data_IF_751804106002
#
_entry.id   IF_751804106002
#
_cell.length_a   1.000
_cell.length_b   1.000
_cell.length_c   1.000
_cell.angle_alpha   90.00
_cell.angle_beta   90.00
_cell.angle_gamma   90.00
#
_symmetry.space_group_name_H-M   'P 1'
#
loop_
_entity.id
_entity.type
_entity.pdbx_description
1 polymer ?
#
# COMPACT_ATOMS: atom_id res chain seq x y z
N UNK A 1 -18.24 -32.95 -30.46
CA UNK A 1 -19.41 -33.79 -30.69
C UNK A 1 -19.37 -35.06 -29.57
N UNK A 2 -20.38 -34.81 -28.74
CA UNK A 2 -21.74 -35.01 -28.50
C UNK A 2 -22.34 -34.46 -27.31
N UNK A 3 -23.15 -33.62 -26.73
CA UNK A 3 -23.36 -33.29 -25.57
C UNK A 3 -24.65 -34.19 -25.33
N UNK A 4 -24.28 -35.25 -24.61
CA UNK A 4 -25.38 -35.98 -23.80
C UNK A 4 -26.27 -35.26 -22.64
N UNK A 5 -27.21 -34.77 -22.88
CA UNK A 5 -28.36 -33.74 -22.23
C UNK A 5 -29.12 -34.83 -21.41
N UNK A 6 -28.43 -35.39 -20.03
CA UNK A 6 -29.26 -36.38 -18.96
C UNK A 6 -30.53 -35.30 -18.39
N UNK A 7 -31.96 -35.39 -18.85
CA UNK A 7 -33.06 -35.00 -18.32
C UNK A 7 -33.14 -35.37 -16.92
N UNK A 8 -33.22 -34.68 -15.66
CA UNK A 8 -34.15 -35.63 -14.16
C UNK A 8 -34.95 -35.31 -14.62
N UNK A 9 -36.04 -36.21 -13.96
CA UNK A 9 -37.76 -36.27 -13.67
C UNK A 9 -37.72 -35.00 -12.50
N UNK A 10 -38.48 -34.40 -13.00
CA UNK A 10 -39.43 -33.34 -11.92
C UNK A 10 -40.31 -34.00 -10.61
N UNK A 11 -39.49 -34.20 -9.94
CA UNK A 11 -40.33 -34.50 -8.22
C UNK A 11 -39.49 -33.43 -6.75
N UNK A 12 -40.23 -32.52 -6.47
CA UNK A 12 -40.52 -32.33 -5.12
C UNK A 12 -39.03 -31.61 -4.97
N UNK A 13 -38.88 -30.79 -5.22
CA UNK A 13 -38.18 -29.64 -3.77
C UNK A 13 -37.13 -29.66 -2.68
N UNK A 14 -36.10 -29.66 -3.67
CA UNK A 14 -34.66 -29.42 -2.52
C UNK A 14 -33.75 -28.89 -3.81
N UNK A 15 -33.19 -27.56 -3.18
CA UNK A 15 -32.65 -26.70 -3.96
C UNK A 15 -30.90 -27.39 -4.19
N UNK A 16 -31.01 -26.94 -5.51
CA UNK A 16 -30.13 -27.86 -6.84
C UNK A 16 -28.50 -27.26 -6.19
N UNK A 17 -28.25 -28.07 -5.36
CA UNK A 17 -26.59 -27.81 -5.44
C UNK A 17 -25.37 -28.22 -5.66
N UNK A 18 -25.09 -26.92 -6.75
CA UNK A 18 -24.29 -28.15 -8.10
C UNK A 18 -22.98 -28.68 -7.29
N UNK A 19 -22.55 -29.74 -6.96
CA UNK A 19 -21.20 -30.30 -6.28
C UNK A 19 -20.30 -30.91 -7.97
N UNK A 20 -19.98 -29.74 -8.64
CA UNK A 20 -18.61 -30.41 -9.37
C UNK A 20 -17.52 -30.98 -8.52
N UNK A 21 -17.06 -32.35 -8.85
CA UNK A 21 -16.37 -33.13 -8.37
C UNK A 21 -15.49 -32.58 -9.19
N UNK A 22 -14.31 -31.96 -9.26
CA UNK A 22 -13.14 -31.56 -9.84
C UNK A 22 -12.03 -32.44 -9.43
N UNK A 23 -11.83 -33.35 -9.87
CA UNK A 23 -10.25 -34.11 -9.48
C UNK A 23 -9.01 -33.56 -10.49
N UNK A 24 -8.74 -32.61 -10.22
CA UNK A 24 -7.71 -31.83 -10.85
C UNK A 24 -6.83 -31.22 -10.04
N UNK A 25 -5.90 -32.16 -9.61
CA UNK A 25 -4.48 -31.50 -8.45
C UNK A 25 -3.70 -31.01 -9.72
N UNK A 26 -4.17 -29.83 -9.82
CA UNK A 26 -3.40 -28.92 -9.94
C UNK A 26 -2.41 -28.02 -8.99
N UNK A 27 -1.35 -28.28 -8.67
CA UNK A 27 -0.62 -27.22 -7.71
C UNK A 27 -0.40 -25.65 -8.27
N UNK A 28 -2.00 -25.37 -7.95
CA UNK A 28 -2.19 -23.49 -7.79
C UNK A 28 -1.51 -23.36 -7.07
N UNK A 29 0.33 -23.04 -6.80
CA UNK A 29 1.03 -22.13 -6.48
C UNK A 29 -0.01 -21.00 -5.70
N UNK A 30 -0.81 -21.13 -4.29
CA UNK A 30 -1.36 -19.90 -4.26
C UNK A 30 -0.93 -18.68 -3.98
N UNK A 31 -1.34 -18.19 -5.23
CA UNK A 31 -1.19 -16.36 -5.19
C UNK A 31 -0.55 -15.95 -4.19
N UNK A 32 1.03 -15.60 -4.56
CA UNK A 32 1.87 -14.85 -4.25
C UNK A 32 0.88 -13.86 -2.97
N UNK A 33 0.68 -13.22 -2.10
CA UNK A 33 0.12 -12.33 -1.86
C UNK A 33 1.30 -10.90 -1.65
N UNK A 34 1.31 -10.62 -2.96
CA UNK A 34 1.82 -9.40 -3.41
C UNK A 34 1.44 -8.44 -1.74
N UNK A 35 2.35 -8.37 -1.08
CA UNK A 35 2.41 -7.49 0.22
C UNK A 35 1.87 -6.20 -0.62
N UNK A 36 0.38 -5.78 0.31
CA UNK A 36 -0.07 -4.18 0.05
C UNK A 36 1.02 -3.18 0.63
N UNK A 37 1.41 -2.15 -0.32
CA UNK A 37 2.38 -1.39 -0.10
C UNK A 37 1.92 -0.46 0.87
N UNK A 38 2.08 0.13 2.04
CA UNK A 38 1.75 1.03 3.42
C UNK A 38 1.85 2.09 2.68
N UNK A 39 3.38 2.67 2.12
CA UNK A 39 3.56 3.71 2.17
C UNK A 39 3.83 3.69 -0.09
N UNK A 40 3.78 5.15 -0.75
CA UNK A 40 4.22 4.78 -2.17
C UNK A 40 5.44 6.09 -1.79
N UNK A 41 6.48 6.26 -2.65
CA UNK A 41 7.30 7.22 -2.90
C UNK A 41 7.69 7.45 -4.11
N UNK A 42 7.27 8.16 -4.83
CA UNK A 42 7.49 8.72 -6.58
C UNK A 42 9.07 8.28 -6.65
N UNK A 43 10.07 9.20 -6.15
CA UNK A 43 11.48 9.27 -7.02
C UNK A 43 12.32 8.83 -5.67
N UNK A 44 13.23 8.14 -6.03
CA UNK A 44 14.77 8.06 -5.05
C UNK A 44 15.08 9.42 -4.59
N UNK A 45 15.12 10.13 -5.50
CA UNK A 45 15.23 11.98 -4.40
C UNK A 45 14.36 12.18 -3.37
N UNK A 46 13.24 11.89 -3.56
CA UNK A 46 12.34 12.15 -2.86
C UNK A 46 12.60 12.06 -1.29
N UNK A 47 12.23 12.40 -0.37
CA UNK A 47 12.57 12.55 1.68
C UNK A 47 11.41 12.71 2.22
N UNK A 48 9.93 12.32 1.56
CA UNK A 48 9.18 12.11 1.82
C UNK A 48 8.14 11.06 1.21
N UNK A 49 7.33 10.11 1.58
CA UNK A 49 6.46 9.27 1.29
C UNK A 49 4.95 9.92 1.49
N UNK A 50 4.04 8.91 0.68
CA UNK A 50 2.55 9.27 0.93
C UNK A 50 1.92 7.73 1.72
N UNK A 51 1.43 7.85 2.96
CA UNK A 51 0.55 6.62 4.03
C UNK A 51 -0.46 6.04 2.20
N UNK A 52 -0.78 4.82 2.27
CA UNK A 52 -1.93 4.57 1.21
C UNK A 52 -2.74 3.54 2.12
N UNK A 53 -2.48 3.13 3.50
CA UNK A 53 -3.61 2.62 3.85
C UNK A 53 -4.02 2.97 4.95
N UNK A 54 -5.27 2.67 5.40
CA UNK A 54 -6.10 3.16 6.70
C UNK A 54 -5.61 2.64 8.10
N UNK A 55 -5.35 2.81 8.82
CA UNK A 55 -4.80 2.59 10.38
C UNK A 55 -3.51 2.22 10.57
N UNK A 56 -2.65 2.94 9.67
CA UNK A 56 -1.13 2.88 10.22
C UNK A 56 -0.79 3.52 11.22
N UNK A 57 -0.59 2.57 12.28
CA UNK A 57 0.06 2.72 13.12
C UNK A 57 1.68 3.16 13.49
N UNK A 58 2.17 3.17 14.69
CA UNK A 58 3.55 3.54 15.33
C UNK A 58 3.97 1.57 15.34
N UNK A 59 5.33 2.05 14.97
CA UNK A 59 5.96 0.54 14.98
C UNK A 59 5.97 -0.36 13.65
N UNK A 60 5.12 -0.12 13.21
CA UNK A 60 4.91 -0.86 11.24
C UNK A 60 5.64 -0.80 10.41
N UNK A 61 5.97 -2.14 10.13
CA UNK A 61 7.45 -2.29 9.75
C UNK A 61 6.84 -2.17 7.92
N UNK A 62 6.95 -1.00 7.48
CA UNK A 62 5.82 -0.64 6.06
C UNK A 62 6.84 -1.30 5.17
N UNK A 63 5.88 -1.99 3.96
CA UNK A 63 6.46 -2.23 2.97
C UNK A 63 6.36 -0.71 1.85
N UNK A 64 7.30 -0.34 1.80
CA UNK A 64 7.59 0.83 0.95
C UNK A 64 7.84 0.77 -1.17
N UNK A 65 6.95 1.22 -1.85
CA UNK A 65 7.06 0.98 -2.95
C UNK A 65 7.90 2.31 -3.68
N UNK A 66 8.73 2.47 -4.33
CA UNK A 66 8.79 3.53 -5.36
C UNK A 66 8.14 3.44 -6.42
N UNK A 67 7.21 4.72 -7.07
CA UNK A 67 6.78 4.30 -8.23
C UNK A 67 7.31 4.44 -9.62
N UNK A 68 8.36 4.95 -9.69
CA UNK A 68 8.93 4.99 -10.89
C UNK A 68 9.84 3.84 -11.04
N UNK A 69 10.32 2.72 -10.51
CA UNK A 69 10.94 1.77 -10.73
C UNK A 69 10.57 0.67 -10.45
N UNK A 70 9.34 0.85 -9.85
CA UNK A 70 8.37 -0.55 -8.98
C UNK A 70 9.39 -1.51 -7.95
N UNK A 71 10.76 -0.63 -7.51
CA UNK A 71 11.44 -1.16 -6.23
C UNK A 71 10.94 -1.04 -5.13
N UNK A 72 10.94 -1.84 -4.26
CA UNK A 72 10.67 -2.10 -3.01
C UNK A 72 11.52 -1.73 -1.53
N UNK A 73 11.51 -1.11 -0.64
CA UNK A 73 11.91 -1.20 0.88
C UNK A 73 10.99 -1.59 1.92
N UNK A 74 11.93 -1.78 2.99
CA UNK A 74 11.02 -1.37 4.25
C UNK A 74 11.49 -0.45 5.50
N UNK A 75 10.57 0.60 6.17
CA UNK A 75 10.41 1.56 6.87
C UNK A 75 9.58 1.69 8.02
N UNK A 76 10.39 1.68 9.54
CA UNK A 76 9.47 1.33 10.56
C UNK A 76 8.96 2.81 10.77
N UNK A 77 7.37 2.77 10.77
CA UNK A 77 6.74 3.73 10.88
C UNK A 77 6.78 4.59 12.61
N UNK A 78 7.36 5.62 12.52
CA UNK A 78 7.75 6.62 13.78
C UNK A 78 5.94 6.96 14.83
N UNK A 79 5.30 6.72 14.05
CA UNK A 79 4.25 7.43 14.83
C UNK A 79 2.83 7.05 14.15
N UNK A 80 1.96 6.77 14.38
CA UNK A 80 0.40 6.43 13.79
C UNK A 80 0.37 7.86 12.67
N UNK A 81 -0.12 7.54 11.28
CA UNK A 81 -0.21 8.25 10.63
C UNK A 81 -1.78 8.18 9.43
N UNK A 82 -2.14 9.13 9.65
CA UNK A 82 -3.81 8.86 8.66
C UNK A 82 -3.12 8.65 7.17
N UNK A 83 -4.11 7.87 6.47
CA UNK A 83 -4.04 7.59 5.49
C UNK A 83 -3.90 8.84 3.91
N UNK A 84 -3.28 8.79 2.92
CA UNK A 84 -3.12 10.38 2.11
C UNK A 84 -1.90 11.58 2.86
N UNK A 85 -1.38 11.30 4.39
CA UNK A 85 -0.72 11.89 5.06
C UNK A 85 0.87 11.32 4.74
N UNK A 86 2.15 12.44 4.92
CA UNK A 86 3.35 11.61 4.31
C UNK A 86 3.69 11.12 5.97
N UNK A 87 5.21 10.58 5.28
CA UNK A 87 6.15 10.27 6.59
C UNK A 87 7.87 10.19 5.66
N UNK A 88 8.52 10.92 6.95
CA UNK A 88 9.99 11.19 6.43
C UNK A 88 10.74 9.82 6.00
N UNK A 89 11.18 9.82 5.10
CA UNK A 89 11.79 8.67 4.56
C UNK A 89 13.55 8.72 5.14
N UNK A 90 13.63 10.12 5.95
CA UNK A 90 15.29 10.17 6.78
C UNK A 90 15.00 11.21 7.73
N UNK A 91 15.76 11.52 8.79
CA UNK A 91 15.87 12.17 9.54
C UNK A 91 15.86 14.02 8.86
N UNK A 92 14.68 14.52 8.84
CA UNK A 92 14.57 15.91 8.29
C UNK A 92 14.79 16.84 9.59
N UNK A 93 15.69 17.81 9.05
CA UNK A 93 15.76 19.03 10.56
C UNK A 93 14.87 20.48 10.12
N UNK A 94 15.18 21.03 11.07
CA UNK A 94 14.10 21.89 10.70
C UNK A 94 15.18 23.40 9.96
N UNK A 95 14.75 23.59 9.10
CA UNK A 95 15.27 24.53 7.58
C UNK A 95 15.44 23.30 6.73
N UNK A 96 15.06 22.17 6.62
CA UNK A 96 15.23 21.45 5.87
C UNK A 96 14.56 21.16 4.77
N UNK A 97 14.40 21.13 3.25
CA UNK A 97 13.66 21.25 1.88
C UNK A 97 12.69 19.62 2.09
N UNK A 98 11.76 20.14 2.02
CA UNK A 98 10.65 18.63 1.99
C UNK A 98 10.85 18.30 0.30
N UNK A 99 11.44 17.30 -0.04
CA UNK A 99 11.38 17.08 -1.69
C UNK A 99 10.14 15.53 -2.21
N UNK A 100 9.24 15.83 -2.71
CA UNK A 100 8.14 15.40 -3.46
C UNK A 100 8.11 15.16 -5.00
N UNK A 101 8.27 14.03 -5.45
CA UNK A 101 7.87 14.29 -6.89
C UNK A 101 9.48 14.66 -7.79
N UNK A 102 10.39 14.84 -6.87
CA UNK A 102 11.41 15.24 -7.38
C UNK A 102 11.61 16.75 -7.13
N UNK A 103 10.20 17.25 -6.41
CA UNK A 103 10.41 18.99 -6.41
C UNK A 103 10.29 19.44 -4.90
N UNK A 104 10.70 20.43 -4.84
CA UNK A 104 10.85 20.99 -3.23
C UNK A 104 9.37 21.99 -3.39
N UNK A 105 8.62 21.50 -2.12
CA UNK A 105 7.25 21.37 -1.94
C UNK A 105 6.91 22.11 -1.07
N UNK A 106 7.93 22.47 -0.19
CA UNK A 106 8.19 23.30 1.08
C UNK A 106 9.44 22.92 1.96
N UNK A 107 9.37 23.67 3.11
CA UNK A 107 10.28 24.19 4.37
C UNK A 107 9.94 23.11 5.83
N UNK A 108 10.70 22.36 6.00
CA UNK A 108 10.85 22.09 7.46
C UNK A 108 11.02 22.82 8.29
N UNK A 109 10.00 22.68 9.66
CA UNK A 109 9.92 23.80 10.61
C UNK A 109 9.65 23.38 11.63
N UNK A 110 10.26 22.29 12.13
CA UNK A 110 10.68 21.06 13.11
C UNK A 110 10.80 20.05 12.67
N UNK A 111 12.10 20.07 13.91
CA UNK A 111 12.70 18.55 13.75
C UNK A 111 12.26 17.47 13.56
N UNK A 112 11.98 15.75 12.29
CA UNK A 112 11.25 14.91 12.33
C UNK A 112 12.04 13.56 11.97
N UNK A 113 12.22 12.54 13.14
CA UNK A 113 12.88 11.31 12.73
C UNK A 113 12.68 10.65 11.79
N UNK A 114 13.16 10.10 10.77
CA UNK A 114 13.07 9.21 9.84
C UNK A 114 11.91 8.10 10.58
N UNK A 115 10.17 7.68 9.72
CA UNK A 115 9.23 7.40 10.26
C UNK A 115 8.41 8.24 10.65
N UNK A 116 9.02 10.07 10.98
CA UNK A 116 7.87 10.35 11.72
C UNK A 116 6.72 10.69 10.47
N UNK A 117 5.66 11.43 10.86
CA UNK A 117 4.60 12.52 10.16
C UNK A 117 4.83 13.74 9.76
N UNK A 118 5.14 13.88 8.71
CA UNK A 118 4.94 15.00 7.75
C UNK A 118 3.54 15.54 7.69
N UNK A 119 3.45 16.89 8.52
CA UNK A 119 1.96 17.43 8.28
C UNK A 119 2.50 19.05 8.27
N UNK A 120 0.67 19.61 8.20
CA UNK A 120 1.39 21.47 8.72
C UNK A 120 1.91 21.87 9.72
N UNK A 121 1.72 20.76 10.93
CA UNK A 121 2.47 21.25 12.17
C UNK A 121 4.14 21.42 12.03
N UNK A 122 4.43 20.53 11.12
CA UNK A 122 6.51 20.27 10.73
C UNK A 122 6.48 21.23 9.50
N UNK A 123 5.67 21.19 8.20
CA UNK A 123 5.73 21.49 7.13
C UNK A 123 5.08 22.62 6.70
N UNK A 124 5.80 23.86 6.32
CA UNK A 124 5.27 24.85 5.43
C UNK A 124 5.46 24.51 3.87
N UNK A 125 4.00 24.31 3.29
CA UNK A 125 4.22 24.58 1.89
C UNK A 125 4.66 25.63 1.25
N UNK A 126 5.15 25.61 0.22
CA UNK A 126 5.39 27.09 -0.79
C UNK A 126 4.02 27.03 -1.27
N UNK A 127 3.44 28.27 -1.21
CA UNK A 127 2.10 28.92 -2.04
C UNK A 127 2.57 29.24 -3.44
N UNK A 128 1.66 28.87 -3.97
CA UNK A 128 2.10 29.12 -5.65
C UNK A 128 0.83 30.31 -5.94
#
# INVERSE_FOLDING_TARGET
MRAESFRPDRASGEETTWRSTWTGQGNWEENRMTEIPHLLVHEHADNVGVVVVEGLTAGTDMLCCVTHDNSTFRLTAGADVPIGHKIALKDLGAGDTAIKYGEDIGKIVADIPKGGHVHTHNLKTKRW
#
